data_IF_031835286534
#
_entry.id   IF_031835286534
#
_cell.length_a   1.000
_cell.length_b   1.000
_cell.length_c   1.000
_cell.angle_alpha   90.00
_cell.angle_beta   90.00
_cell.angle_gamma   90.00
#
_symmetry.space_group_name_H-M   'P 1'
#
loop_
_entity.id
_entity.type
_entity.pdbx_description
1 polymer ?
#
# COMPACT_ATOMS: atom_id res chain seq x y z
N UNK A 1 8.39 -39.20 -18.24
CA UNK A 1 8.94 -38.36 -19.11
C UNK A 1 7.87 -37.27 -19.84
N UNK A 2 8.15 -36.52 -20.01
CA UNK A 2 7.13 -35.02 -20.69
C UNK A 2 5.96 -34.86 -19.56
N UNK A 3 6.14 -33.87 -18.80
CA UNK A 3 5.67 -32.55 -18.13
C UNK A 3 5.47 -31.24 -19.49
N UNK A 4 4.13 -31.07 -20.30
CA UNK A 4 4.96 -29.99 -21.40
C UNK A 4 5.62 -28.65 -20.63
N UNK A 5 6.56 -28.43 -21.54
CA UNK A 5 7.70 -27.06 -21.33
C UNK A 5 6.48 -25.71 -20.64
N UNK A 6 7.05 -25.56 -19.51
CA UNK A 6 7.27 -23.61 -19.49
C UNK A 6 6.16 -22.94 -20.63
N UNK A 7 4.67 -23.02 -20.67
CA UNK A 7 4.04 -21.83 -21.11
C UNK A 7 3.68 -20.83 -20.05
N UNK A 8 5.12 -19.83 -20.73
CA UNK A 8 5.18 -18.56 -20.16
C UNK A 8 3.96 -17.84 -19.46
N UNK A 9 4.18 -17.35 -17.91
CA UNK A 9 3.50 -17.32 -17.24
C UNK A 9 2.68 -15.30 -17.31
N UNK A 10 2.04 -15.65 -18.36
CA UNK A 10 1.16 -14.54 -18.69
C UNK A 10 0.22 -14.22 -17.42
N UNK A 11 -0.07 -12.81 -17.13
CA UNK A 11 -0.39 -12.40 -15.84
C UNK A 11 -1.92 -12.69 -16.26
N UNK A 12 -3.11 -12.69 -15.06
CA UNK A 12 -4.21 -13.08 -15.12
C UNK A 12 -4.95 -11.94 -16.38
N UNK A 13 -5.27 -12.73 -17.25
CA UNK A 13 -5.49 -12.46 -18.65
C UNK A 13 -7.17 -11.53 -18.28
N UNK A 14 -7.33 -10.29 -19.04
CA UNK A 14 -8.92 -9.80 -18.77
C UNK A 14 -9.89 -10.58 -19.06
N UNK A 15 -10.25 -11.25 -19.75
CA UNK A 15 -11.33 -12.67 -19.91
C UNK A 15 -11.41 -13.32 -18.73
N UNK A 16 -10.15 -14.07 -17.94
CA UNK A 16 -9.98 -14.82 -16.99
C UNK A 16 -10.40 -13.68 -15.47
N UNK A 17 -10.61 -13.07 -15.28
CA UNK A 17 -10.44 -11.55 -14.36
C UNK A 17 -12.31 -11.63 -14.87
N UNK A 18 -12.94 -11.01 -15.57
CA UNK A 18 -14.31 -10.67 -16.02
C UNK A 18 -14.74 -12.51 -15.25
N UNK A 19 -14.39 -13.26 -16.07
CA UNK A 19 -14.95 -14.85 -16.19
C UNK A 19 -15.13 -14.79 -14.16
N UNK A 20 -13.85 -14.73 -13.23
CA UNK A 20 -13.96 -14.90 -12.45
C UNK A 20 -14.68 -13.84 -11.50
N UNK A 21 -14.58 -13.04 -11.93
CA UNK A 21 -15.79 -11.34 -11.28
C UNK A 21 -17.22 -11.38 -11.55
N UNK A 22 -17.51 -12.01 -12.81
CA UNK A 22 -18.95 -12.91 -13.16
C UNK A 22 -19.22 -13.94 -11.74
N UNK A 23 -18.24 -14.63 -11.89
CA UNK A 23 -18.60 -15.70 -11.13
C UNK A 23 -18.89 -15.61 -9.46
N UNK A 24 -17.92 -14.55 -8.92
CA UNK A 24 -18.16 -14.32 -7.60
C UNK A 24 -19.08 -13.54 -7.31
N UNK A 25 -19.84 -12.63 -8.17
CA UNK A 25 -21.19 -12.28 -8.18
C UNK A 25 -22.57 -13.27 -8.46
N UNK A 26 -22.06 -14.03 -8.89
CA UNK A 26 -23.01 -15.61 -9.39
C UNK A 26 -23.28 -16.14 -7.45
N UNK A 27 -21.88 -16.53 -7.23
CA UNK A 27 -21.68 -17.32 -6.37
C UNK A 27 -22.40 -16.97 -4.77
N UNK A 28 -22.64 -15.20 -4.63
CA UNK A 28 -23.27 -14.97 -3.60
C UNK A 28 -24.73 -15.14 -3.74
N UNK A 29 -25.15 -15.73 -4.56
CA UNK A 29 -26.58 -15.99 -4.97
C UNK A 29 -27.04 -17.27 -4.77
N UNK A 30 -26.00 -18.22 -4.53
CA UNK A 30 -26.30 -19.47 -4.43
C UNK A 30 -25.43 -20.34 -3.20
N UNK A 31 -24.89 -19.32 -2.59
CA UNK A 31 -24.49 -19.60 -1.06
C UNK A 31 -23.81 -21.14 -1.09
N UNK A 32 -22.46 -21.34 -2.14
CA UNK A 32 -21.69 -22.55 -2.25
C UNK A 32 -20.77 -22.70 -3.12
N UNK A 33 -19.87 -22.50 -3.44
CA UNK A 33 -18.35 -23.22 -4.42
C UNK A 33 -17.86 -22.27 -5.10
N UNK A 34 -17.47 -20.82 -4.42
CA UNK A 34 -16.31 -20.20 -5.03
C UNK A 34 -14.92 -21.03 -5.11
N UNK A 35 -14.56 -21.33 -3.71
CA UNK A 35 -13.57 -21.90 -3.39
C UNK A 35 -12.99 -23.30 -3.79
N UNK A 36 -13.79 -24.07 -4.72
CA UNK A 36 -13.60 -25.06 -5.68
C UNK A 36 -12.93 -24.83 -6.76
N UNK A 37 -12.88 -23.62 -7.20
CA UNK A 37 -12.82 -23.03 -8.65
C UNK A 37 -11.33 -22.38 -9.07
N UNK A 38 -11.10 -21.83 -7.18
CA UNK A 38 -9.87 -21.07 -7.03
C UNK A 38 -9.18 -22.32 -6.88
N UNK A 39 -7.96 -22.27 -7.73
CA UNK A 39 -6.79 -23.22 -7.50
C UNK A 39 -5.79 -22.19 -6.82
N UNK A 40 -5.66 -22.75 -5.52
CA UNK A 40 -5.09 -21.79 -4.62
C UNK A 40 -3.34 -22.00 -5.22
N UNK A 41 -3.43 -23.00 -5.97
CA UNK A 41 -1.80 -23.32 -5.90
C UNK A 41 -1.50 -22.05 -7.29
N UNK A 42 -2.23 -21.72 -8.55
CA UNK A 42 -2.26 -20.73 -9.04
C UNK A 42 -1.80 -19.00 -8.89
N UNK A 43 -2.39 -18.79 -7.81
CA UNK A 43 -2.42 -17.66 -7.54
C UNK A 43 -1.16 -16.65 -6.19
N UNK A 44 -0.44 -18.17 -5.92
CA UNK A 44 0.87 -17.78 -5.25
C UNK A 44 2.14 -18.16 -6.55
N UNK A 45 1.33 -18.80 -7.67
CA UNK A 45 2.60 -19.01 -8.54
C UNK A 45 3.63 -17.87 -8.49
N UNK A 46 5.08 -17.24 -8.58
CA UNK A 46 5.51 -16.34 -9.27
C UNK A 46 5.57 -16.50 -10.79
N UNK A 47 5.38 -15.38 -11.20
CA UNK A 47 5.98 -15.15 -13.18
C UNK A 47 7.38 -15.35 -13.35
N UNK A 48 7.63 -14.74 -14.10
CA UNK A 48 9.02 -14.43 -14.68
C UNK A 48 9.66 -13.45 -13.84
N UNK A 49 8.75 -12.51 -13.30
CA UNK A 49 9.31 -11.18 -12.94
C UNK A 49 9.05 -11.41 -11.24
N UNK A 50 8.74 -12.56 -10.99
CA UNK A 50 8.76 -13.03 -9.16
C UNK A 50 7.40 -12.45 -8.69
N UNK A 51 6.27 -11.80 -9.20
CA UNK A 51 4.95 -11.34 -9.24
C UNK A 51 4.07 -12.50 -8.78
N UNK A 52 3.99 -12.49 -7.96
CA UNK A 52 2.54 -13.58 -8.34
C UNK A 52 1.47 -12.95 -8.58
N UNK A 53 0.16 -13.84 -9.14
CA UNK A 53 -1.20 -13.47 -9.35
C UNK A 53 -2.07 -12.60 -8.42
N UNK A 54 -1.37 -12.74 -7.12
CA UNK A 54 -2.01 -12.00 -5.92
C UNK A 54 -1.84 -10.33 -6.47
N UNK A 55 -0.06 -9.75 -6.61
CA UNK A 55 0.02 -8.87 -6.81
C UNK A 55 0.01 -8.07 -8.27
N UNK A 56 -0.56 -8.90 -9.06
CA UNK A 56 -1.38 -8.64 -10.43
C UNK A 56 -2.41 -7.89 -10.20
N UNK A 57 -3.13 -8.90 -9.35
CA UNK A 57 -4.66 -8.25 -8.82
C UNK A 57 -4.95 -6.97 -8.06
N UNK A 58 -4.05 -6.96 -6.89
CA UNK A 58 -3.62 -5.93 -5.86
C UNK A 58 -2.75 -4.39 -6.87
N UNK A 59 -2.42 -4.94 -8.20
CA UNK A 59 -2.66 -3.37 -8.81
C UNK A 59 -3.62 -3.54 -9.76
N UNK A 60 -4.51 -3.67 -10.09
CA UNK A 60 -5.68 -3.48 -10.87
C UNK A 60 -6.73 -2.59 -9.99
N UNK A 61 -7.14 -1.50 -10.80
CA UNK A 61 -8.17 -0.93 -9.99
C UNK A 61 -9.63 -1.33 -10.06
N UNK A 62 -9.58 -2.47 -11.55
CA UNK A 62 -11.20 -2.59 -11.92
C UNK A 62 -11.53 -4.62 -11.01
N UNK A 63 -10.39 -4.80 -10.24
CA UNK A 63 -10.34 -6.02 -9.69
C UNK A 63 -11.36 -5.57 -7.86
N UNK A 64 -12.39 -6.64 -7.98
CA UNK A 64 -13.38 -6.38 -7.01
C UNK A 64 -12.43 -6.66 -5.66
N UNK A 65 -12.67 -6.18 -4.45
CA UNK A 65 -12.13 -6.43 -3.12
C UNK A 65 -12.87 -7.53 -2.53
N UNK A 66 -13.66 -8.38 -3.12
CA UNK A 66 -14.38 -9.52 -2.50
C UNK A 66 -13.43 -10.59 -3.43
N UNK A 67 -13.23 -10.60 -4.53
CA UNK A 67 -12.47 -11.69 -5.22
C UNK A 67 -11.03 -11.57 -4.32
N UNK A 68 -10.53 -10.75 -4.24
CA UNK A 68 -8.95 -10.35 -3.32
C UNK A 68 -8.95 -11.16 -1.40
N UNK A 69 -10.73 -10.62 -1.22
CA UNK A 69 -10.51 -11.83 0.06
C UNK A 69 -10.94 -13.16 -0.11
N UNK A 70 -11.48 -13.77 -1.02
CA UNK A 70 -12.19 -14.85 -1.24
C UNK A 70 -10.57 -15.68 -1.34
N UNK A 71 -9.31 -15.13 -1.87
CA UNK A 71 -7.90 -15.22 -2.40
C UNK A 71 -7.07 -15.34 -1.55
N UNK A 72 -7.52 -14.49 -0.46
CA UNK A 72 -6.16 -14.68 0.84
C UNK A 72 -7.56 -15.61 1.79
N UNK A 73 -8.48 -15.90 1.75
CA UNK A 73 -9.13 -16.86 2.35
C UNK A 73 -8.75 -18.29 2.25
N UNK A 74 -8.92 -18.53 1.01
CA UNK A 74 -8.21 -19.81 0.46
C UNK A 74 -6.59 -19.96 0.54
N UNK A 75 -5.96 -18.49 -0.05
CA UNK A 75 -4.20 -19.24 -0.29
C UNK A 75 -4.28 -17.79 0.67
N UNK A 76 -3.59 -17.57 2.01
CA UNK A 76 -3.69 -16.64 3.11
C UNK A 76 -2.00 -16.85 2.87
N UNK A 77 -1.09 -17.62 2.90
CA UNK A 77 0.21 -17.05 2.23
C UNK A 77 0.73 -16.86 1.00
N UNK A 78 -0.36 -16.50 0.11
CA UNK A 78 0.13 -15.30 -1.17
C UNK A 78 0.43 -13.89 -0.64
N UNK A 79 0.35 -13.89 0.34
CA UNK A 79 0.31 -12.49 1.02
C UNK A 79 1.17 -11.91 1.73
N UNK A 80 2.42 -13.35 1.88
CA UNK A 80 3.87 -13.35 2.05
C UNK A 80 5.16 -13.42 0.75
N UNK A 81 4.03 -13.50 -0.08
CA UNK A 81 5.47 -13.66 -0.93
C UNK A 81 6.04 -11.89 -1.66
N UNK A 82 7.08 -12.20 -2.30
CA UNK A 82 7.59 -10.96 -2.32
C UNK A 82 8.04 -10.69 -4.15
N UNK A 83 7.91 -10.00 -4.90
CA UNK A 83 8.19 -9.74 -5.98
C UNK A 83 9.40 -9.37 -6.43
N UNK A 84 9.95 -9.02 -7.29
CA UNK A 84 11.63 -8.54 -7.69
C UNK A 84 11.84 -7.44 -7.62
N UNK A 85 11.42 -6.97 -6.99
CA UNK A 85 11.52 -5.38 -6.26
C UNK A 85 11.21 -5.50 -4.84
N UNK A 86 11.18 -6.61 -4.23
CA UNK A 86 10.57 -7.48 -2.53
C UNK A 86 9.77 -6.79 -2.17
N UNK A 87 8.70 -6.29 -3.17
CA UNK A 87 7.25 -5.93 -2.68
C UNK A 87 6.35 -6.94 -1.95
N UNK A 88 5.46 -7.03 -1.21
CA UNK A 88 4.38 -7.58 -1.26
C UNK A 88 3.28 -7.21 -1.94
N UNK A 89 2.16 -7.49 -1.80
CA UNK A 89 0.95 -7.35 -2.24
C UNK A 89 0.14 -6.37 -2.04
N UNK A 90 0.59 -5.95 -0.37
CA UNK A 90 0.13 -4.96 0.44
C UNK A 90 0.72 -3.40 -0.32
N UNK A 91 1.66 -3.81 -0.29
CA UNK A 91 2.86 -2.59 -1.51
C UNK A 91 2.43 -2.11 -2.60
N UNK A 92 2.03 -3.51 -3.09
CA UNK A 92 1.37 -3.44 -4.91
C UNK A 92 0.03 -2.51 -4.59
N UNK A 93 -0.82 -2.80 -3.79
CA UNK A 93 -2.39 -2.10 -3.22
C UNK A 93 -2.01 -0.93 -3.10
N UNK A 94 -0.99 -0.58 -1.93
CA UNK A 94 -0.94 0.63 -1.66
C UNK A 94 -0.28 1.51 -2.58
N UNK A 95 0.46 1.65 -3.69
CA UNK A 95 0.50 1.77 -5.20
C UNK A 95 0.25 1.86 -6.04
N UNK A 96 -1.40 2.18 -5.47
CA UNK A 96 -2.59 2.51 -6.24
C UNK A 96 -3.28 3.71 -5.95
N UNK A 97 -4.00 4.78 -7.45
CA UNK A 97 -4.75 5.44 -6.83
C UNK A 97 -6.20 5.17 -5.64
N UNK A 98 -6.51 4.14 -6.52
CA UNK A 98 -8.25 3.49 -5.34
C UNK A 98 -7.53 2.64 -4.42
N UNK A 99 -7.11 2.59 -3.22
CA UNK A 99 -6.82 2.03 -1.79
C UNK A 99 -8.37 1.64 -1.63
N UNK A 100 -8.59 0.27 -1.70
CA UNK A 100 -9.55 -0.36 -0.91
C UNK A 100 -9.16 -1.00 0.56
N UNK A 101 -9.87 -0.63 1.42
CA UNK A 101 -9.68 -0.48 3.18
C UNK A 101 -10.11 -1.90 3.29
N UNK A 102 -11.11 -2.58 2.52
CA UNK A 102 -11.27 -4.17 3.14
C UNK A 102 -9.94 -4.86 2.68
N UNK A 103 -9.69 -4.84 1.23
CA UNK A 103 -8.61 -5.23 0.94
C UNK A 103 -6.97 -5.38 1.72
N UNK A 104 -7.31 -3.97 2.14
CA UNK A 104 -6.03 -3.64 3.10
C UNK A 104 -6.09 -4.61 4.53
N UNK A 105 -7.20 -4.75 5.02
CA UNK A 105 -7.30 -5.23 6.24
C UNK A 105 -7.37 -6.86 6.00
N UNK A 106 -7.86 -7.29 5.09
CA UNK A 106 -7.85 -8.49 4.53
C UNK A 106 -6.25 -9.03 4.48
N UNK A 107 -5.16 -8.41 3.83
CA UNK A 107 -4.07 -8.29 3.73
C UNK A 107 -3.30 -8.70 4.87
N UNK A 108 -3.74 -7.62 5.89
CA UNK A 108 -2.92 -7.68 6.92
C UNK A 108 -3.65 -8.24 8.15
N UNK A 109 -4.80 -9.14 7.94
CA UNK A 109 -5.22 -10.30 8.52
C UNK A 109 -4.77 -11.27 8.20
N UNK A 110 -3.95 -11.82 7.05
CA UNK A 110 -3.54 -12.54 6.36
C UNK A 110 -1.92 -13.04 6.54
N UNK A 111 -1.28 -11.41 6.84
CA UNK A 111 -0.13 -11.59 7.34
C UNK A 111 -0.13 -10.08 7.55
N UNK A 112 -0.13 -9.99 8.99
CA UNK A 112 0.28 -8.47 9.88
C UNK A 112 1.69 -8.01 9.77
N UNK A 113 2.33 -8.77 9.38
CA UNK A 113 3.86 -8.48 9.28
C UNK A 113 4.13 -7.55 7.73
N UNK A 114 3.00 -7.48 7.12
CA UNK A 114 3.02 -6.62 5.62
C UNK A 114 3.40 -5.36 5.75
N UNK A 115 2.98 -4.18 7.12
CA UNK A 115 3.23 -3.42 7.41
C UNK A 115 4.23 -3.10 7.64
N UNK A 116 5.22 -3.89 7.83
CA UNK A 116 6.50 -3.69 8.37
C UNK A 116 7.69 -4.08 7.28
N UNK A 117 7.42 -5.04 6.13
CA UNK A 117 8.22 -4.99 5.13
C UNK A 117 8.68 -4.09 4.11
N UNK A 118 9.75 -4.21 3.64
CA UNK A 118 10.14 -3.11 2.64
C UNK A 118 10.84 -4.02 1.99
N UNK A 119 10.72 -2.65 0.55
CA UNK A 119 10.67 -3.01 -0.65
C UNK A 119 12.35 -3.14 -1.01
N UNK A 120 12.90 -2.65 -2.07
CA UNK A 120 14.19 -2.97 -2.75
C UNK A 120 14.66 -1.53 -2.62
N UNK A 121 13.64 -0.77 -2.46
CA UNK A 121 13.92 0.74 -1.98
C UNK A 121 13.44 1.48 -0.73
N UNK A 122 14.08 0.18 0.08
CA UNK A 122 13.81 0.54 1.51
C UNK A 122 11.62 0.95 1.93
N UNK A 123 11.40 1.12 1.06
CA UNK A 123 9.92 1.74 1.55
C UNK A 123 9.29 0.86 1.87
N UNK A 124 8.26 1.00 3.17
CA UNK A 124 6.98 0.54 3.47
C UNK A 124 6.02 0.44 2.64
N UNK A 125 4.60 0.23 3.14
CA UNK A 125 3.93 0.19 2.28
C UNK A 125 2.73 1.70 2.44
N UNK A 126 3.46 2.19 3.63
CA UNK A 126 3.33 3.59 4.02
C UNK A 126 3.70 4.24 3.33
N UNK A 127 5.04 4.34 2.74
CA UNK A 127 5.50 5.25 2.15
C UNK A 127 4.38 5.37 0.38
N UNK A 128 4.27 3.95 0.06
CA UNK A 128 3.80 4.21 -1.64
C UNK A 128 2.48 4.97 -1.39
N UNK A 129 1.56 4.52 -0.07
CA UNK A 129 0.72 4.93 0.12
C UNK A 129 0.11 6.21 -0.43
N UNK A 130 1.07 7.19 -0.16
CA UNK A 130 1.21 8.62 -0.63
C UNK A 130 1.91 8.93 -2.08
N UNK A 131 1.61 8.33 -2.77
CA UNK A 131 2.03 8.31 -4.38
C UNK A 131 0.55 8.50 -4.67
N UNK A 132 -0.79 7.78 -4.47
CA UNK A 132 -2.34 7.94 -4.54
C UNK A 132 -2.54 9.61 -4.33
N UNK A 133 -3.51 9.98 -5.34
CA UNK A 133 -3.98 10.87 -5.23
C UNK A 133 -5.25 11.67 -4.25
N UNK A 134 -6.12 10.28 -4.34
CA UNK A 134 -7.32 9.67 -2.94
C UNK A 134 -6.62 8.83 -1.96
N UNK A 135 -5.84 9.68 -0.65
CA UNK A 135 -5.61 8.19 0.46
C UNK A 135 -6.63 8.70 1.40
N UNK A 136 -7.20 7.62 2.23
CA UNK A 136 -7.92 7.35 2.71
C UNK A 136 -7.76 7.37 4.52
N UNK A 137 -8.29 8.78 4.89
CA UNK A 137 -7.25 8.29 5.95
C UNK A 137 -7.55 6.92 7.43
N UNK A 138 -8.32 6.68 7.02
CA UNK A 138 -8.71 5.11 7.65
C UNK A 138 -7.45 4.28 7.12
N UNK A 139 -7.32 4.22 5.78
CA UNK A 139 -6.25 3.39 5.43
C UNK A 139 -4.71 3.60 6.14
N UNK A 140 -4.26 5.05 5.92
CA UNK A 140 -3.15 5.50 7.14
C UNK A 140 -3.19 5.23 8.67
N UNK A 141 -4.27 5.39 9.03
CA UNK A 141 -4.56 4.84 10.51
C UNK A 141 -4.64 3.27 10.43
N UNK A 142 -5.16 2.28 9.55
CA UNK A 142 -5.12 0.87 9.84
C UNK A 142 -3.40 0.58 9.56
N UNK A 143 -2.89 1.11 8.97
CA UNK A 143 -1.48 0.76 8.39
C UNK A 143 -0.45 1.27 9.64
N UNK A 144 -0.97 2.29 9.95
CA UNK A 144 0.25 3.18 11.98
C UNK A 144 -0.33 2.03 12.81
N UNK A 145 -1.61 1.26 12.81
CA UNK A 145 -2.20 0.86 13.47
C UNK A 145 -1.44 -0.41 13.77
N UNK A 146 -1.30 -0.88 12.69
CA UNK A 146 -0.42 -1.81 12.62
C UNK A 146 0.67 -2.58 12.46
N UNK A 147 1.36 -1.20 12.60
CA UNK A 147 2.79 -0.43 12.44
C UNK A 147 3.16 0.28 12.87
N UNK A 148 3.12 1.20 14.25
CA UNK A 148 3.10 2.23 14.62
C UNK A 148 4.22 3.41 14.06
N UNK A 149 5.57 2.70 14.10
CA UNK A 149 6.93 2.37 13.91
C UNK A 149 7.38 3.08 12.35
N UNK A 150 5.88 2.21 11.41
CA UNK A 150 6.29 3.22 9.98
C UNK A 150 6.35 4.40 9.40
N UNK A 151 6.17 5.79 10.44
CA UNK A 151 6.06 6.99 10.03
C UNK A 151 7.01 7.18 10.81
N UNK A 152 8.34 6.77 11.32
CA UNK A 152 9.55 6.78 11.65
C UNK A 152 10.70 5.81 10.47
N UNK A 153 9.91 4.96 9.93
CA UNK A 153 10.88 4.58 8.63
C UNK A 153 11.58 5.36 7.78
N UNK A 154 12.24 5.14 7.23
CA UNK A 154 13.48 6.03 6.05
C UNK A 154 13.75 4.88 4.93
N UNK A 155 13.43 4.83 3.73
CA UNK A 155 13.96 4.38 2.23
C UNK A 155 15.30 4.79 2.24
N UNK A 156 15.74 4.47 1.17
CA UNK A 156 17.25 4.35 0.91
C UNK A 156 17.20 6.02 0.52
N UNK A 157 16.90 7.01 0.06
CA UNK A 157 16.87 8.51 0.40
C UNK A 157 16.79 8.70 1.63
N UNK A 158 16.83 8.53 2.93
CA UNK A 158 16.41 9.00 3.69
C UNK A 158 15.46 9.98 4.46
N UNK A 159 14.34 9.64 3.48
CA UNK A 159 12.82 10.09 3.27
C UNK A 159 11.68 8.84 4.29
N UNK A 160 11.38 9.33 5.30
CA UNK A 160 10.44 9.62 5.94
C UNK A 160 8.92 9.35 5.43
N UNK A 161 7.64 8.90 5.52
CA UNK A 161 5.96 8.82 4.74
C UNK A 161 5.79 10.23 4.97
N UNK A 162 6.38 11.10 5.57
CA UNK A 162 6.05 12.54 5.80
C UNK A 162 6.53 13.43 4.45
N UNK A 163 8.20 12.85 4.11
CA UNK A 163 8.40 13.23 2.99
C UNK A 163 7.61 13.29 1.43
N UNK A 164 7.77 11.88 1.77
CA UNK A 164 6.05 10.99 0.39
C UNK A 164 4.96 12.06 0.10
N UNK A 165 4.45 12.24 1.69
CA UNK A 165 3.05 13.19 1.52
C UNK A 165 3.79 14.65 1.21
N UNK A 166 4.79 15.28 1.36
CA UNK A 166 5.20 16.51 0.97
C UNK A 166 5.14 16.83 -0.61
N UNK A 167 5.99 15.13 -1.37
CA UNK A 167 6.94 15.18 -2.53
C UNK A 167 5.44 15.03 -3.39
N UNK A 168 4.65 13.87 -3.00
CA UNK A 168 4.14 13.45 -4.40
C UNK A 168 2.49 13.77 -4.64
N UNK A 169 1.88 14.61 -3.05
CA UNK A 169 0.86 15.34 -3.60
C UNK A 169 0.34 16.41 -3.77
N UNK A 170 -0.14 17.30 -4.48
CA UNK A 170 0.02 18.71 -4.49
C UNK A 170 -1.06 19.47 -3.32
N UNK A 171 -2.26 18.65 -3.24
CA UNK A 171 -3.37 18.78 -2.58
C UNK A 171 -2.92 17.72 -1.13
N UNK A 172 -2.36 18.45 -0.32
CA UNK A 172 -2.29 17.61 1.25
C UNK A 172 -3.35 17.95 2.43
N UNK A 173 -4.40 17.03 2.38
CA UNK A 173 -5.10 16.91 3.35
C UNK A 173 -4.60 17.48 4.79
N UNK A 174 -4.81 18.25 5.35
CA UNK A 174 -4.45 18.59 6.74
C UNK A 174 -4.37 17.44 8.02
N UNK A 175 -5.29 16.59 7.57
CA UNK A 175 -5.54 15.17 8.70
C UNK A 175 -5.27 14.73 8.12
N UNK A 176 -4.44 14.44 7.21
CA UNK A 176 -2.95 12.94 6.79
C UNK A 176 -1.91 13.74 7.52
N UNK A 177 -1.63 15.49 7.54
CA UNK A 177 -0.52 15.54 7.82
C UNK A 177 -0.34 15.65 8.97
N UNK A 178 -1.58 15.79 10.11
CA UNK A 178 -1.73 16.16 11.17
C UNK A 178 -1.60 14.42 11.75
N UNK A 179 -1.66 13.49 11.09
CA UNK A 179 -1.78 12.11 12.06
C UNK A 179 -0.64 11.58 11.79
N UNK A 180 0.32 11.99 10.48
CA UNK A 180 1.83 11.57 10.38
C UNK A 180 2.41 11.86 11.32
N UNK A 181 2.28 13.54 11.94
CA UNK A 181 2.72 14.05 13.16
C UNK A 181 2.52 13.80 13.93
N UNK A 182 1.19 13.49 14.11
CA UNK A 182 1.00 12.84 15.44
C UNK A 182 1.86 11.51 16.05
N UNK A 183 1.99 10.89 15.43
CA UNK A 183 2.69 9.43 15.05
C UNK A 183 4.08 9.45 15.43
N UNK A 184 4.59 10.36 14.54
CA UNK A 184 5.74 10.76 14.21
C UNK A 184 6.13 12.20 14.49
N UNK A 185 6.51 13.37 16.00
CA UNK A 185 6.60 14.63 15.63
C UNK A 185 7.59 15.15 15.21
N UNK A 186 9.04 14.55 15.30
CA UNK A 186 10.44 14.78 14.82
C UNK A 186 10.72 14.61 13.23
N UNK A 187 9.52 14.15 12.73
CA UNK A 187 9.57 13.94 11.20
C UNK A 187 9.61 15.27 10.66
N UNK A 188 9.10 16.47 11.57
CA UNK A 188 9.16 17.57 10.87
C UNK A 188 10.69 18.13 10.80
N UNK A 189 11.74 17.85 11.05
CA UNK A 189 12.89 17.49 11.28
C UNK A 189 13.91 17.26 11.05
N UNK A 190 13.19 15.82 10.02
CA UNK A 190 14.37 15.22 9.51
C UNK A 190 14.91 15.03 8.44
N UNK A 191 15.84 15.18 8.02
CA UNK A 191 16.35 15.39 6.65
C UNK A 191 16.36 14.11 5.27
N UNK A 192 16.15 14.57 4.67
CA UNK A 192 16.79 13.14 3.58
C UNK A 192 17.73 13.43 3.03
N UNK A 193 18.42 12.31 2.12
CA UNK A 193 20.13 12.17 2.01
C UNK A 193 20.58 13.97 1.07
N UNK A 194 19.47 14.50 0.72
CA UNK A 194 19.50 15.77 0.09
C UNK A 194 19.55 16.78 1.16
N UNK A 195 19.63 16.39 2.54
CA UNK A 195 19.73 17.55 3.58
C UNK A 195 18.27 18.33 3.56
N UNK A 196 17.12 17.82 2.48
CA UNK A 196 16.21 18.51 2.68
C UNK A 196 15.10 18.33 3.54
N UNK A 197 14.20 18.72 4.73
CA UNK A 197 13.10 18.64 5.85
C UNK A 197 11.69 18.88 4.59
N UNK A 198 10.77 18.59 5.63
CA UNK A 198 9.43 18.84 4.88
C UNK A 198 9.15 19.90 4.80
N UNK A 199 9.62 20.99 5.71
CA UNK A 199 9.64 21.90 5.28
C UNK A 199 9.65 22.90 3.88
N UNK A 200 11.49 21.92 3.53
CA UNK A 200 11.86 22.38 2.24
C UNK A 200 11.10 21.97 1.11
N UNK A 201 10.12 20.78 1.02
CA UNK A 201 9.47 20.03 0.09
C UNK A 201 8.32 21.20 0.20
N UNK A 202 7.78 21.61 1.26
CA UNK A 202 6.48 22.63 0.84
C UNK A 202 6.85 23.73 0.54
N UNK A 203 8.22 23.85 0.82
CA UNK A 203 8.83 25.64 -0.01
C UNK A 203 9.04 25.59 -1.64
N UNK A 204 8.93 24.41 -2.04
CA UNK A 204 9.54 24.03 -3.71
C UNK A 204 8.13 24.11 -3.95
N UNK A 205 6.72 24.13 -3.46
CA UNK A 205 5.55 24.25 -4.09
C UNK A 205 5.22 25.77 -4.44
N UNK A 206 4.65 26.09 -5.41
CA UNK A 206 4.42 27.87 -6.06
C UNK A 206 3.10 27.93 -5.46
N UNK A 207 1.97 26.91 -4.06
CA UNK A 207 0.94 27.21 -3.93
C UNK A 207 0.75 26.58 -2.50
N UNK A 208 1.51 26.95 -1.60
CA UNK A 208 1.33 26.03 -0.40
C UNK A 208 0.28 27.15 0.42
N UNK A 209 -0.93 26.19 1.53
CA UNK A 209 -1.37 26.83 2.07
C UNK A 209 -1.12 27.31 3.30
N UNK A 210 -1.17 28.46 3.89
CA UNK A 210 -1.02 28.93 5.07
C UNK A 210 -1.11 28.13 6.32
N UNK A 211 -1.98 27.14 6.39
CA UNK A 211 -2.28 26.37 7.24
C UNK A 211 -1.13 24.95 7.08
N UNK A 212 -0.84 24.50 6.36
CA UNK A 212 -0.05 23.51 6.36
C UNK A 212 1.76 24.53 6.86
N UNK A 213 1.39 25.33 6.63
CA UNK A 213 3.25 25.55 6.54
C UNK A 213 3.56 26.36 8.10
N UNK A 214 2.00 26.58 8.62
CA UNK A 214 1.66 26.71 10.24
C UNK A 214 1.88 25.59 10.99
N UNK A 215 1.03 24.17 10.68
CA UNK A 215 1.18 23.33 11.28
C UNK A 215 3.08 22.68 11.09
N UNK A 216 3.77 22.40 9.74
CA UNK A 216 4.85 22.11 9.98
C UNK A 216 5.86 22.78 10.90
N UNK A 217 5.23 24.61 10.93
CA UNK A 217 6.51 24.94 11.43
C UNK A 217 6.28 24.90 13.29
N UNK A 218 4.73 24.53 13.60
CA UNK A 218 4.49 24.35 14.80
C UNK A 218 5.61 23.26 14.98
N UNK A 219 5.13 22.02 14.77
CA UNK A 219 5.98 20.69 14.51
C UNK A 219 7.25 20.54 14.78
N UNK A 220 7.89 21.74 13.80
CA UNK A 220 9.42 22.21 13.80
C UNK A 220 9.66 23.01 14.94
N UNK A 221 9.38 23.76 15.74
CA UNK A 221 9.42 24.31 16.48
C UNK A 221 9.13 23.73 17.78
N UNK A 222 7.48 22.89 18.45
CA UNK A 222 7.50 22.56 19.72
C UNK A 222 7.60 20.88 18.75
N UNK A 223 8.46 20.49 19.67
CA UNK A 223 8.08 18.63 19.76
C UNK A 223 7.72 18.07 20.25
N UNK A 224 6.61 18.78 20.97
CA UNK A 224 5.51 17.79 21.67
C UNK A 224 4.40 18.08 21.20
N UNK A 225 3.35 16.71 21.12
CA UNK A 225 2.53 16.62 20.24
C UNK A 225 0.72 17.37 20.51
N UNK A 226 0.77 17.38 19.08
CA UNK A 226 0.02 18.70 19.19
C UNK A 226 -1.46 18.29 20.04
N UNK A 227 -1.43 18.60 20.60
CA UNK A 227 -2.99 18.80 21.32
C UNK A 227 -3.83 19.15 20.85
N UNK A 228 -4.92 18.16 20.23
CA UNK A 228 -6.17 18.41 19.19
C UNK A 228 -7.08 18.65 20.36
#
# INVERSE_FOLDING_TARGET
MNFPKADIIRGVTDEEIYEINSMTRATQQTGNSAATLINPITFAENGSDGDTRLHYLCRRGDVSSELLTIILDVCPDAAKVKDIDGRTPLHSLCDREDVSLDVVMALLNAYPEAAKEKDIDDCTPLHLLFVSEDVSLDVVMVLLNAYPEAAKEKDNDDSTPLHFLLDERRDVSLELLTVLLNAYPEAAKEKDIGGDTPLHFLCRRGDVSSELLTIILNAWKYTTPLVV
#
